data_IF_481230241419
#
_entry.id   IF_481230241419
#
_cell.length_a   1.000
_cell.length_b   1.000
_cell.length_c   1.000
_cell.angle_alpha   90.00
_cell.angle_beta   90.00
_cell.angle_gamma   90.00
#
_symmetry.space_group_name_H-M   'P 1'
#
loop_
_entity.id
_entity.type
_entity.pdbx_description
1 polymer ?
#
# COMPACT_ATOMS: atom_id res chain seq x y z
N UNK A 1 6.57 17.26 6.11
CA UNK A 1 6.64 16.73 5.17
C UNK A 1 5.76 15.19 6.00
N UNK A 2 5.17 14.78 4.85
CA UNK A 2 4.53 13.40 5.19
C UNK A 2 5.19 12.22 4.69
N UNK A 3 5.68 11.40 5.00
CA UNK A 3 6.38 9.99 5.11
C UNK A 3 5.71 9.36 3.84
N UNK A 4 5.56 9.69 2.78
CA UNK A 4 4.52 8.89 1.84
C UNK A 4 5.43 7.49 1.66
N UNK A 5 4.00 6.73 1.37
CA UNK A 5 4.87 5.17 1.05
C UNK A 5 3.82 4.68 -0.35
N UNK A 6 4.03 3.83 -1.16
CA UNK A 6 4.06 2.94 -1.83
C UNK A 6 2.88 1.90 -1.35
N UNK A 7 1.63 1.47 -1.31
CA UNK A 7 1.06 0.65 -0.53
C UNK A 7 0.15 -0.50 -1.38
N UNK A 8 0.25 -1.77 -1.16
CA UNK A 8 -0.05 -2.95 -2.21
C UNK A 8 -1.64 -2.68 -1.65
N UNK A 9 -2.37 -3.12 -2.21
CA UNK A 9 -4.10 -3.34 -1.93
C UNK A 9 -4.03 -4.27 -1.56
N UNK A 10 -3.43 -5.42 -2.53
CA UNK A 10 -3.59 -6.57 -2.35
C UNK A 10 -2.19 -6.76 -2.36
N UNK A 11 -1.51 -7.95 -1.12
CA UNK A 11 -0.15 -8.19 -0.90
C UNK A 11 0.50 -9.22 -1.96
N UNK A 12 1.33 -8.68 -2.34
CA UNK A 12 2.28 -9.42 -3.69
C UNK A 12 2.54 -10.90 -3.19
N UNK A 13 2.68 -11.15 -1.83
CA UNK A 13 2.81 -12.50 -0.96
C UNK A 13 1.38 -13.27 -1.43
N UNK A 14 0.50 -12.67 -1.38
CA UNK A 14 -1.13 -13.34 -1.85
C UNK A 14 -1.53 -13.52 -3.18
N UNK A 15 -0.54 -12.98 -3.96
CA UNK A 15 -0.89 -13.36 -5.80
C UNK A 15 -1.15 -11.75 -5.94
N UNK A 16 -1.46 -10.92 -5.00
CA UNK A 16 -1.32 -9.02 -5.88
C UNK A 16 -0.44 -8.98 -6.70
N UNK A 17 -1.07 -8.02 -8.05
CA UNK A 17 0.22 -7.64 -8.58
C UNK A 17 0.99 -6.69 -8.58
N UNK A 18 1.70 -6.10 -9.25
CA UNK A 18 2.55 -4.67 -9.21
C UNK A 18 2.05 -3.45 -10.20
N UNK A 19 0.79 -3.91 -10.54
CA UNK A 19 -0.36 -2.43 -11.23
C UNK A 19 -0.79 -1.23 -10.77
N UNK A 20 -0.70 -0.33 -11.36
CA UNK A 20 -1.24 0.74 -10.75
C UNK A 20 -2.51 0.52 -9.97
N UNK A 21 -3.38 -0.28 -10.37
CA UNK A 21 -4.71 -0.75 -9.94
C UNK A 21 -4.24 -0.92 -8.39
N UNK A 22 -3.42 -2.08 -8.20
CA UNK A 22 -3.26 -2.30 -6.75
C UNK A 22 -2.31 -1.24 -5.98
N UNK A 23 -1.75 -0.26 -6.39
CA UNK A 23 -0.72 0.41 -5.97
C UNK A 23 -1.18 1.94 -5.29
N UNK A 24 -1.50 2.27 -4.25
CA UNK A 24 -1.72 3.65 -3.20
C UNK A 24 -1.19 4.31 -3.07
N UNK A 25 -0.87 5.41 -2.55
CA UNK A 25 0.01 6.75 -2.08
C UNK A 25 -0.81 6.89 -0.53
N UNK A 26 0.27 6.37 0.39
CA UNK A 26 -0.14 6.43 1.90
C UNK A 26 0.78 7.02 2.29
N UNK A 27 -0.02 7.99 3.58
CA UNK A 27 1.09 8.30 4.57
C UNK A 27 1.41 7.45 5.72
N UNK A 28 2.20 7.74 6.23
CA UNK A 28 3.21 6.18 7.10
C UNK A 28 1.84 5.89 7.95
N UNK A 29 1.01 6.50 8.81
CA UNK A 29 0.35 6.83 9.92
C UNK A 29 -0.78 5.25 9.01
N UNK A 30 -1.45 6.20 7.75
CA UNK A 30 -2.17 5.06 7.14
C UNK A 30 -1.88 3.61 6.77
N UNK A 31 -0.34 3.85 6.31
CA UNK A 31 -0.18 2.86 5.92
C UNK A 31 0.43 1.55 6.54
N UNK A 32 0.60 2.27 8.27
CA UNK A 32 0.41 1.09 9.09
C UNK A 32 -0.74 0.71 10.11
N UNK A 33 -2.38 1.35 9.25
CA UNK A 33 -3.72 0.50 9.84
C UNK A 33 -4.01 0.28 8.38
N UNK A 34 -3.97 0.06 7.46
CA UNK A 34 -4.82 -0.14 6.30
C UNK A 34 -4.79 -2.34 6.53
N UNK A 35 -3.97 -2.48 6.81
CA UNK A 35 -3.63 -3.91 6.55
C UNK A 35 -3.95 -4.62 8.21
N UNK A 36 -5.28 -5.48 8.45
CA UNK A 36 -5.59 -5.83 9.65
C UNK A 36 -5.21 -7.04 9.86
#
# INVERSE_FOLDING_TARGET
MFNLQVHHQEFRSHSGDDSEQNLFTLCAACHSSVHL
#
